data_IF_045418729399
#
_entry.id   IF_045418729399
#
_cell.length_a   1.000
_cell.length_b   1.000
_cell.length_c   1.000
_cell.angle_alpha   90.00
_cell.angle_beta   90.00
_cell.angle_gamma   90.00
#
_symmetry.space_group_name_H-M   'P 1'
#
loop_
_entity.id
_entity.type
_entity.pdbx_description
1 polymer ?
#
# COMPACT_ATOMS: atom_id res chain seq x y z
N UNK A 1 -7.92 -29.64 -29.08
CA UNK A 1 -7.93 -28.11 -29.44
C UNK A 1 -7.08 -27.54 -29.57
N UNK A 2 -8.10 -26.69 -30.44
CA UNK A 2 -7.32 -25.91 -31.51
C UNK A 2 -7.06 -24.79 -31.26
N UNK A 3 -5.87 -24.45 -32.49
CA UNK A 3 -5.08 -23.21 -32.07
C UNK A 3 -5.73 -21.90 -31.21
N UNK A 4 -6.82 -21.81 -31.62
CA UNK A 4 -8.13 -20.88 -30.76
C UNK A 4 -8.25 -20.82 -29.66
N UNK A 5 -8.28 -21.54 -29.40
CA UNK A 5 -8.91 -22.21 -27.55
C UNK A 5 -7.59 -21.76 -26.82
N UNK A 6 -6.05 -21.84 -27.94
CA UNK A 6 -4.47 -21.96 -26.94
C UNK A 6 -4.88 -20.27 -26.70
N UNK A 7 -5.04 -19.98 -27.89
CA UNK A 7 -4.66 -18.13 -27.58
C UNK A 7 -5.88 -17.62 -26.64
N UNK A 8 -6.74 -18.16 -26.74
CA UNK A 8 -7.48 -17.59 -25.49
C UNK A 8 -7.21 -17.61 -24.46
N UNK A 9 -6.74 -19.15 -24.26
CA UNK A 9 -5.95 -19.24 -22.48
C UNK A 9 -4.83 -18.72 -22.49
N UNK A 10 -3.66 -18.38 -23.45
CA UNK A 10 -3.05 -17.76 -23.19
C UNK A 10 -3.19 -16.21 -22.80
N UNK A 11 -4.16 -15.28 -23.28
CA UNK A 11 -4.97 -14.50 -23.31
C UNK A 11 -5.15 -13.82 -21.49
N UNK A 12 -6.53 -15.26 -21.34
CA UNK A 12 -6.27 -15.04 -19.85
C UNK A 12 -5.58 -15.54 -18.45
N UNK A 13 -4.64 -15.94 -19.31
CA UNK A 13 -3.29 -16.01 -18.24
C UNK A 13 -2.66 -14.88 -18.39
N UNK A 14 -2.31 -13.87 -19.26
CA UNK A 14 -1.31 -12.95 -19.30
C UNK A 14 -1.85 -11.70 -18.89
N UNK A 15 -3.50 -11.59 -18.71
CA UNK A 15 -4.15 -10.90 -17.62
C UNK A 15 -4.18 -11.20 -16.32
N UNK A 16 -3.98 -12.52 -16.28
CA UNK A 16 -3.74 -12.66 -14.17
C UNK A 16 -2.99 -12.69 -13.95
N UNK A 17 -1.77 -12.31 -14.71
CA UNK A 17 -0.55 -12.32 -14.63
C UNK A 17 -0.18 -10.68 -14.48
N UNK A 18 -0.62 -10.26 -15.35
CA UNK A 18 -0.61 -8.44 -15.38
C UNK A 18 -0.98 -8.20 -14.11
N UNK A 19 -2.43 -8.55 -13.44
CA UNK A 19 -3.02 -8.26 -12.47
C UNK A 19 -2.47 -8.11 -11.27
N UNK A 20 -1.55 -9.79 -10.91
CA UNK A 20 -0.35 -9.94 -10.22
C UNK A 20 0.39 -9.61 -10.08
N UNK A 21 1.48 -9.10 -10.95
CA UNK A 21 2.26 -8.04 -11.17
C UNK A 21 1.92 -7.05 -10.50
N UNK A 22 0.48 -6.37 -10.93
CA UNK A 22 0.13 -4.92 -10.78
C UNK A 22 0.16 -4.91 -8.93
N UNK A 23 -0.15 -5.86 -8.69
CA UNK A 23 -0.45 -6.30 -6.63
C UNK A 23 0.80 -6.54 -6.24
N UNK A 24 1.68 -6.79 -6.80
CA UNK A 24 2.87 -7.46 -5.82
C UNK A 24 4.15 -6.08 -6.08
N UNK A 25 4.47 -5.39 -6.98
CA UNK A 25 5.19 -4.32 -6.56
C UNK A 25 5.51 -4.22 -4.85
N UNK A 26 5.78 -4.94 -4.04
CA UNK A 26 5.85 -4.19 -2.87
C UNK A 26 7.24 -3.03 -2.55
N UNK A 27 6.55 -2.09 -2.38
CA UNK A 27 7.38 -0.61 -2.05
C UNK A 27 7.90 -0.85 -0.29
N UNK A 28 8.99 -0.23 -0.19
CA UNK A 28 9.75 -0.02 0.73
C UNK A 28 9.21 0.96 1.51
N UNK A 29 8.64 2.27 1.09
CA UNK A 29 7.84 3.24 1.69
C UNK A 29 6.53 3.46 0.61
N UNK A 30 5.63 3.42 1.53
CA UNK A 30 4.05 4.00 1.10
C UNK A 30 3.62 5.47 1.67
N UNK A 31 2.87 6.51 0.90
CA UNK A 31 2.60 7.51 1.53
C UNK A 31 0.91 7.22 2.35
N UNK A 32 0.50 8.31 2.95
CA UNK A 32 -0.99 7.99 3.67
C UNK A 32 -1.98 7.70 2.72
N UNK A 33 -1.64 8.31 1.33
CA UNK A 33 -2.54 7.90 0.16
C UNK A 33 -2.75 6.60 -0.05
N UNK A 34 -1.57 5.99 -0.09
CA UNK A 34 -1.14 4.65 -0.58
C UNK A 34 -1.85 3.30 0.33
N UNK A 35 -1.00 3.80 1.34
CA UNK A 35 -2.21 2.81 2.91
C UNK A 35 -3.60 2.92 2.77
N UNK A 36 -3.75 4.44 2.70
CA UNK A 36 -5.81 3.99 3.04
C UNK A 36 -6.46 3.45 1.73
N UNK A 37 -5.89 3.45 0.51
CA UNK A 37 -6.10 2.62 -0.51
C UNK A 37 -6.28 1.16 -0.29
N UNK A 38 -4.93 0.57 0.73
CA UNK A 38 -4.47 -0.88 0.76
C UNK A 38 -5.40 -1.13 2.29
N UNK A 39 -5.53 -0.38 2.54
CA UNK A 39 -6.66 -0.71 3.95
C UNK A 39 -7.83 -0.14 4.20
N UNK A 40 -8.25 0.35 2.70
CA UNK A 40 -9.93 0.74 2.62
C UNK A 40 -10.18 1.68 3.82
N UNK A 41 -9.75 2.48 3.80
CA UNK A 41 -9.93 3.87 4.74
C UNK A 41 -9.49 5.11 3.89
N UNK A 42 -10.23 6.09 4.50
CA UNK A 42 -9.83 7.57 4.02
C UNK A 42 -8.15 8.06 4.39
N UNK A 43 -7.59 8.61 3.60
CA UNK A 43 -6.54 9.14 3.89
C UNK A 43 -6.15 10.42 5.33
N UNK A 44 -7.19 10.86 5.08
CA UNK A 44 -7.30 11.64 6.52
C UNK A 44 -7.05 10.85 7.78
N UNK A 45 -7.53 9.47 7.88
CA UNK A 45 -7.90 8.94 8.99
C UNK A 45 -6.37 7.82 9.13
N UNK A 46 -5.76 7.99 8.11
CA UNK A 46 -4.49 7.47 8.05
C UNK A 46 -3.62 8.23 8.71
N UNK A 47 -3.79 9.43 8.08
CA UNK A 47 -2.46 10.34 8.59
C UNK A 47 -2.78 11.07 9.97
N UNK A 48 -3.97 10.74 10.44
CA UNK A 48 -4.34 11.03 11.81
C UNK A 48 -3.61 9.85 12.99
N UNK A 49 -3.96 8.76 12.34
CA UNK A 49 -3.27 7.55 12.86
C UNK A 49 -1.40 8.10 13.17
N UNK A 50 -1.21 8.58 12.34
CA UNK A 50 0.24 8.56 11.98
C UNK A 50 0.97 9.96 12.88
N UNK A 51 -0.25 10.79 13.06
CA UNK A 51 -0.30 12.18 13.77
C UNK A 51 -0.10 11.84 15.56
N UNK A 52 -0.95 10.72 15.87
CA UNK A 52 -1.27 10.44 17.09
C UNK A 52 -0.33 9.09 17.27
N UNK A 53 0.49 8.48 17.03
CA UNK A 53 1.87 7.84 16.87
C UNK A 53 0.95 6.43 17.08
N UNK A 54 -0.03 5.97 16.33
CA UNK A 54 -0.90 5.12 16.41
C UNK A 54 0.06 4.16 15.67
N UNK A 55 0.85 4.70 14.40
CA UNK A 55 1.56 3.44 13.27
C UNK A 55 3.00 3.87 13.74
N UNK A 56 3.58 2.98 13.14
CA UNK A 56 5.02 3.53 12.86
C UNK A 56 5.38 4.42 11.86
N UNK A 57 5.41 5.70 11.62
CA UNK A 57 5.54 6.61 10.45
C UNK A 57 6.33 7.36 10.73
N UNK A 58 7.34 7.87 9.51
CA UNK A 58 8.52 9.06 9.41
C UNK A 58 7.84 10.10 8.79
N UNK A 59 8.58 10.94 7.99
CA UNK A 59 8.42 11.87 7.81
C UNK A 59 9.27 11.93 6.71
N UNK A 60 9.26 12.18 5.38
CA UNK A 60 10.23 12.20 4.12
C UNK A 60 11.46 13.06 4.40
N UNK A 61 12.54 13.06 4.08
CA UNK A 61 13.65 13.57 4.25
C UNK A 61 13.69 14.78 3.04
N UNK A 62 13.17 14.54 1.89
CA UNK A 62 12.67 15.51 0.91
C UNK A 62 11.20 15.52 0.40
N UNK A 63 11.43 16.79 0.33
CA UNK A 63 9.52 17.85 0.33
C UNK A 63 10.00 19.26 0.16
N UNK A 64 8.22 19.59 -0.09
CA UNK A 64 8.69 20.81 -0.53
C UNK A 64 7.75 21.68 0.80
N UNK A 65 8.69 22.58 1.75
CA UNK A 65 8.39 23.61 2.82
C UNK A 65 8.50 22.70 3.97
N UNK A 66 7.82 23.88 5.19
CA UNK A 66 8.05 23.20 6.38
C UNK A 66 7.48 21.98 6.77
N UNK A 67 6.28 21.30 6.04
CA UNK A 67 6.28 20.60 6.32
C UNK A 67 5.89 18.69 5.63
N UNK A 68 7.10 18.40 5.79
CA UNK A 68 7.37 16.85 5.32
C UNK A 68 6.11 16.16 4.97
N UNK A 69 6.29 15.24 4.37
CA UNK A 69 5.39 14.08 3.75
C UNK A 69 5.24 13.09 5.18
N UNK A 70 4.36 12.09 5.62
CA UNK A 70 4.34 11.43 6.63
C UNK A 70 4.68 9.95 5.12
N UNK A 71 5.04 8.92 5.53
CA UNK A 71 5.57 7.81 4.91
C UNK A 71 5.51 6.75 6.21
N UNK A 72 5.02 5.75 5.33
CA UNK A 72 5.03 4.41 6.35
C UNK A 72 5.84 2.94 5.64
N UNK A 73 6.64 2.58 6.72
CA UNK A 73 7.22 1.56 5.95
C UNK A 73 6.25 0.11 5.33
N UNK A 74 6.60 -0.91 4.23
CA UNK A 74 6.27 -2.15 4.15
C UNK A 74 5.86 -3.00 5.61
N UNK A 75 6.39 -2.94 6.33
CA UNK A 75 6.82 -3.99 7.70
C UNK A 75 6.05 -2.82 8.46
N UNK A 76 5.60 -2.06 8.76
CA UNK A 76 4.69 -1.29 9.48
C UNK A 76 3.38 -1.53 8.70
N UNK A 77 3.14 -1.29 7.46
CA UNK A 77 1.82 -1.60 6.76
C UNK A 77 1.39 -3.22 7.07
N UNK A 78 2.07 -4.07 7.28
CA UNK A 78 1.83 -5.46 7.35
C UNK A 78 1.34 -5.36 8.91
N UNK A 79 2.07 -5.35 9.37
CA UNK A 79 2.09 -4.63 11.64
C UNK A 79 0.58 -4.68 11.28
N UNK A 80 0.25 -3.51 10.52
CA UNK A 80 -0.91 -2.77 10.77
C UNK A 80 -2.00 -3.68 10.31
N UNK A 81 -2.00 -4.54 9.62
CA UNK A 81 -2.91 -5.74 9.16
C UNK A 81 -3.51 -6.83 9.52
N UNK A 82 -2.41 -7.06 10.63
CA UNK A 82 -1.80 -8.50 11.52
C UNK A 82 -2.55 -8.13 12.87
N UNK A 83 -2.00 -6.59 13.67
CA UNK A 83 -1.92 -6.37 14.33
C UNK A 83 -3.12 -5.46 14.82
N UNK A 84 -3.09 -4.47 14.45
CA UNK A 84 -4.27 -3.29 14.11
C UNK A 84 -3.46 -2.04 14.35
N UNK A 85 -3.81 -1.01 15.25
CA UNK A 85 -3.32 -0.02 15.27
C UNK A 85 -3.06 0.20 16.82
N UNK A 86 -1.24 0.96 17.15
CA UNK A 86 -0.54 0.88 18.27
C UNK A 86 -2.01 1.67 19.09
N UNK A 87 -1.68 1.47 20.43
CA UNK A 87 -2.62 1.89 21.97
C UNK A 87 -2.31 3.47 21.89
N UNK A 88 -3.45 4.06 22.37
CA UNK A 88 -3.13 5.35 22.31
C UNK A 88 -2.77 5.51 23.70
N UNK A 89 -1.54 6.57 24.02
CA UNK A 89 -1.31 6.70 25.39
C UNK A 89 -2.06 8.01 25.80
#
# INVERSE_FOLDING_TARGET
MTTQEIADRLERIEQTLQQLITQKTIKEWYSTAEVAEILGKAEFTVREWCRLGRVYASKRDCGRGKSKEWIISHEELTRVQNEGLLAVR
#
